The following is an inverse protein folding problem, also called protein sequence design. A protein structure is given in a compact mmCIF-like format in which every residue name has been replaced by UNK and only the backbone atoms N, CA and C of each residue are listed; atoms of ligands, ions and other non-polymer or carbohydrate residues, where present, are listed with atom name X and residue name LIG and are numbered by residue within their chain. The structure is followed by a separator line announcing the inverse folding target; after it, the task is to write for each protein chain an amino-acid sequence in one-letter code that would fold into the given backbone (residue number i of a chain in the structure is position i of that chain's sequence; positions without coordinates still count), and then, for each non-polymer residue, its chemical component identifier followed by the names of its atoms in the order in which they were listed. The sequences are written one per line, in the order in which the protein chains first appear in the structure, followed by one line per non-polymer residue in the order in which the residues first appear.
data_IF_028941474505
#
_entry.id   IF_028941474505
#
_cell.length_a   1.000
_cell.length_b   1.000
_cell.length_c   1.000
_cell.angle_alpha   90.00
_cell.angle_beta   90.00
_cell.angle_gamma   90.00
#
_symmetry.space_group_name_H-M   'P 1'
#
loop_
_entity.id
_entity.type
_entity.pdbx_description
1 polymer ?
#
# COMPACT_ATOMS: atom_id res chain seq x y z
N UNK A 1 -45.52 41.96 51.50
CA UNK A 1 -45.39 40.83 50.95
C UNK A 1 -44.04 40.78 49.85
N UNK A 2 -42.96 40.72 50.64
CA UNK A 2 -41.43 40.73 49.80
C UNK A 2 -41.03 39.47 49.88
N UNK A 3 -40.22 39.01 48.84
CA UNK A 3 -39.29 38.40 48.32
C UNK A 3 -38.69 37.99 49.05
N UNK A 4 -38.90 36.39 48.87
CA UNK A 4 -37.90 35.28 49.17
C UNK A 4 -38.07 34.35 47.50
N UNK A 5 -36.64 35.23 47.09
CA UNK A 5 -36.12 34.98 46.05
C UNK A 5 -34.65 34.23 46.84
N UNK A 6 -34.57 33.20 47.21
CA UNK A 6 -33.65 32.27 47.62
C UNK A 6 -32.08 32.41 46.61
N UNK A 7 -30.90 33.04 46.79
CA UNK A 7 -30.24 33.33 46.23
C UNK A 7 -29.05 32.05 46.80
N UNK A 8 -29.26 31.11 46.05
CA UNK A 8 -28.92 29.87 46.15
C UNK A 8 -27.33 30.13 45.78
N UNK A 9 -26.41 30.41 46.08
CA UNK A 9 -24.80 31.16 45.45
C UNK A 9 -24.35 29.69 45.62
N UNK A 10 -24.38 28.73 46.32
CA UNK A 10 -23.72 27.17 46.24
C UNK A 10 -23.78 26.71 44.39
N UNK A 11 -25.09 26.97 43.83
CA UNK A 11 -24.56 26.97 42.50
C UNK A 11 -23.80 27.59 42.00
N UNK A 12 -22.70 28.57 41.95
CA UNK A 12 -21.90 29.83 41.29
C UNK A 12 -20.76 29.26 41.73
N UNK A 13 -20.00 28.81 42.68
CA UNK A 13 -18.88 28.27 43.33
C UNK A 13 -18.58 26.63 42.33
N UNK A 14 -19.37 25.72 42.01
CA UNK A 14 -19.59 24.84 41.85
C UNK A 14 -19.22 25.07 39.94
N UNK A 15 -19.84 26.05 39.57
CA UNK A 15 -19.34 25.98 38.17
C UNK A 15 -18.24 26.06 37.18
N UNK A 16 -17.12 27.12 37.77
CA UNK A 16 -15.81 27.12 36.72
C UNK A 16 -15.03 25.91 37.33
N UNK A 17 -15.48 24.69 38.46
CA UNK A 17 -14.90 23.54 38.21
C UNK A 17 -15.32 22.42 37.20
N UNK A 18 -16.57 22.66 37.09
CA UNK A 18 -17.51 21.76 36.59
C UNK A 18 -17.04 22.03 34.75
N UNK A 19 -17.28 23.36 34.35
CA UNK A 19 -16.42 24.00 33.31
C UNK A 19 -14.94 23.52 32.95
N UNK A 20 -14.20 23.86 33.64
CA UNK A 20 -12.89 23.25 33.65
C UNK A 20 -12.89 21.26 33.42
N UNK A 21 -13.11 20.74 33.95
CA UNK A 21 -13.46 19.68 33.74
C UNK A 21 -13.90 18.98 32.57
N UNK A 22 -15.14 19.39 31.91
CA UNK A 22 -15.43 19.61 30.41
C UNK A 22 -14.72 20.07 29.55
N UNK A 23 -13.71 20.73 30.03
CA UNK A 23 -12.66 21.48 29.11
C UNK A 23 -11.84 20.55 28.73
N UNK A 24 -11.65 19.79 29.99
CA UNK A 24 -10.03 18.83 29.99
C UNK A 24 -10.97 17.43 29.52
N UNK A 25 -12.19 17.25 29.84
CA UNK A 25 -12.56 16.02 29.30
C UNK A 25 -12.70 15.79 27.48
N UNK A 26 -13.31 17.01 26.88
CA UNK A 26 -13.27 17.63 25.61
C UNK A 26 -11.79 17.60 24.38
N UNK A 27 -10.73 17.98 25.38
CA UNK A 27 -9.35 18.00 24.85
C UNK A 27 -8.72 16.92 24.85
N UNK A 28 -9.13 15.83 25.66
CA UNK A 28 -8.65 14.74 26.06
C UNK A 28 -9.62 14.11 24.83
N UNK A 29 -10.78 14.26 24.31
CA UNK A 29 -11.71 13.19 23.53
C UNK A 29 -11.29 13.70 21.88
N UNK A 30 -11.14 14.78 21.91
CA UNK A 30 -10.58 15.78 20.82
C UNK A 30 -8.87 15.16 20.24
N UNK A 31 -8.15 15.16 21.16
CA UNK A 31 -6.55 14.57 20.75
C UNK A 31 -6.98 12.99 20.60
N UNK A 32 -7.67 11.79 21.44
CA UNK A 32 -7.78 10.67 21.08
C UNK A 32 -8.34 10.12 19.79
N UNK A 33 -9.69 11.21 19.30
CA UNK A 33 -9.94 11.13 18.01
C UNK A 33 -9.31 11.40 17.02
N UNK A 34 -8.61 12.51 17.04
CA UNK A 34 -7.13 12.98 15.73
C UNK A 34 -6.59 12.00 15.77
N UNK A 35 -5.72 11.50 16.75
CA UNK A 35 -5.21 10.23 16.50
C UNK A 35 -5.64 8.90 16.18
N UNK A 36 -6.98 8.45 16.29
CA UNK A 36 -7.60 7.12 15.30
C UNK A 36 -7.82 7.93 14.22
N UNK A 37 -8.53 9.10 14.18
CA UNK A 37 -8.56 9.52 12.91
C UNK A 37 -7.25 9.54 11.72
N UNK A 38 -6.07 9.48 12.52
CA UNK A 38 -4.43 9.50 11.27
C UNK A 38 -4.42 8.29 11.40
N UNK A 39 -4.28 7.45 12.48
CA UNK A 39 -4.35 5.78 12.01
C UNK A 39 -5.02 5.50 11.17
N UNK A 40 -6.48 5.78 11.36
CA UNK A 40 -7.74 5.41 10.17
C UNK A 40 -7.56 5.61 8.36
N UNK A 41 -6.25 7.05 8.36
CA UNK A 41 -6.13 7.55 7.02
C UNK A 41 -5.02 6.59 6.67
N UNK A 42 -3.64 6.07 7.43
CA UNK A 42 -2.62 5.65 6.90
C UNK A 42 -3.25 4.53 6.79
N UNK A 43 -4.22 3.44 7.66
CA UNK A 43 -4.18 1.94 6.93
C UNK A 43 -5.41 2.09 5.87
N UNK A 44 -6.45 3.00 5.36
CA UNK A 44 -7.16 3.24 4.24
C UNK A 44 -5.73 3.41 3.13
N UNK A 45 -4.57 4.40 2.98
CA UNK A 45 -3.79 4.17 2.44
C UNK A 45 -3.15 3.14 1.85
N UNK A 46 -2.51 2.48 2.78
CA UNK A 46 -2.24 1.05 2.81
C UNK A 46 -2.85 0.08 2.26
N UNK A 47 -4.63 0.11 2.35
CA UNK A 47 -5.40 -1.06 1.69
C UNK A 47 -5.07 -0.15 0.12
N UNK A 48 -5.07 0.88 -0.02
CA UNK A 48 -5.09 1.27 -1.33
C UNK A 48 -3.83 0.93 -2.12
N UNK A 49 -2.82 0.90 -1.69
CA UNK A 49 -1.32 0.39 -2.00
C UNK A 49 -1.81 -1.21 -2.24
N UNK A 50 -2.27 -1.84 -1.24
CA UNK A 50 -2.47 -3.57 -1.93
C UNK A 50 -3.56 -3.67 -2.53
N UNK A 51 -4.72 -2.78 -2.42
CA UNK A 51 -5.30 -3.05 -3.91
C UNK A 51 -5.03 -3.30 -5.33
N UNK A 52 -3.97 -2.17 -5.51
CA UNK A 52 -3.09 -1.91 -6.81
C UNK A 52 -2.03 -2.83 -6.74
N UNK A 53 -1.34 -3.36 -5.62
CA UNK A 53 -0.47 -4.46 -5.67
C UNK A 53 -1.06 -6.06 -6.04
N UNK A 54 -2.02 -5.82 -5.66
CA UNK A 54 -2.40 -7.11 -5.72
C UNK A 54 -3.62 -6.93 -7.21
N UNK A 55 -3.64 -6.12 -8.13
CA UNK A 55 -3.94 -6.16 -9.21
C UNK A 55 -3.04 -6.17 -10.34
N UNK A 56 -1.76 -6.07 -9.78
CA UNK A 56 -0.40 -6.50 -10.83
C UNK A 56 -0.83 -7.39 -10.64
N UNK A 57 -0.19 -8.32 -9.32
CA UNK A 57 -0.06 -9.61 -9.36
C UNK A 57 -1.18 -10.34 -9.85
N UNK A 58 -2.80 -10.26 -9.72
CA UNK A 58 -3.78 -11.49 -9.99
C UNK A 58 -3.81 -11.29 -11.73
N UNK A 59 -3.04 -10.31 -12.54
CA UNK A 59 -2.50 -10.36 -13.76
C UNK A 59 -1.31 -10.92 -14.19
N UNK A 60 -0.36 -10.52 -13.55
CA UNK A 60 0.83 -11.07 -13.60
C UNK A 60 0.59 -12.62 -13.40
N UNK A 61 -0.12 -13.50 -12.44
CA UNK A 61 -0.50 -14.70 -12.44
C UNK A 61 -1.17 -14.96 -13.21
N UNK A 62 -2.21 -14.50 -13.70
CA UNK A 62 -3.17 -15.28 -15.07
C UNK A 62 -2.54 -15.44 -16.17
N UNK A 63 -1.67 -14.23 -16.63
CA UNK A 63 -0.64 -14.79 -17.84
C UNK A 63 0.83 -15.72 -17.88
N UNK A 64 1.01 -15.92 -16.34
CA UNK A 64 1.99 -16.90 -15.77
C UNK A 64 1.55 -18.45 -16.26
N UNK A 65 -0.05 -18.33 -15.61
CA UNK A 65 -0.69 -19.84 -15.95
C UNK A 65 -1.60 -20.06 -16.99
N UNK A 66 -1.45 -18.88 -17.89
CA UNK A 66 -2.62 -19.57 -18.54
C UNK A 66 -1.91 -18.60 -20.55
N UNK A 67 -0.98 -17.69 -20.06
CA UNK A 67 -0.50 -17.39 -21.42
C UNK A 67 0.57 -18.18 -22.22
N UNK A 68 0.92 -17.62 -23.35
CA UNK A 68 1.99 -17.81 -24.59
C UNK A 68 3.28 -16.98 -23.93
N UNK A 69 4.20 -17.90 -23.80
CA UNK A 69 5.76 -16.95 -23.19
C UNK A 69 6.39 -17.35 -24.36
N UNK A 70 7.15 -15.93 -24.41
CA UNK A 70 7.98 -15.68 -25.67
C UNK A 70 9.32 -16.32 -25.39
N UNK A 71 10.23 -17.11 -26.19
CA UNK A 71 11.57 -17.28 -25.93
C UNK A 71 12.51 -16.77 -26.21
N UNK A 72 13.06 -15.90 -25.28
CA UNK A 72 14.01 -14.75 -25.28
C UNK A 72 15.84 -15.55 -26.32
N UNK A 73 15.44 -16.57 -26.31
CA UNK A 73 17.07 -17.24 -27.20
C UNK A 73 16.71 -17.58 -28.46
N UNK A 74 14.94 -16.80 -29.02
CA UNK A 74 14.67 -17.40 -30.17
C UNK A 74 14.52 -15.81 -30.84
N UNK A 75 15.04 -15.15 -31.50
CA UNK A 75 15.03 -13.84 -32.35
C UNK A 75 13.71 -13.46 -32.96
N UNK A 76 13.42 -14.57 -33.74
CA UNK A 76 12.37 -14.83 -34.68
C UNK A 76 10.46 -15.00 -33.89
N UNK A 77 10.94 -15.23 -32.40
CA UNK A 77 9.92 -15.69 -31.99
C UNK A 77 9.27 -14.05 -30.98
N UNK A 78 7.94 -13.70 -31.75
CA UNK A 78 6.80 -12.78 -30.96
C UNK A 78 5.74 -13.37 -30.40
N UNK A 79 5.59 -14.72 -30.17
CA UNK A 79 4.67 -15.70 -29.37
C UNK A 79 4.93 -14.86 -27.77
N UNK A 80 4.50 -13.73 -27.52
CA UNK A 80 4.41 -13.24 -26.34
C UNK A 80 2.81 -13.06 -25.52
N UNK A 81 2.62 -13.15 -24.65
CA UNK A 81 1.46 -12.82 -23.95
C UNK A 81 1.60 -11.33 -23.44
N UNK A 82 1.33 -10.44 -23.83
CA UNK A 82 1.08 -9.17 -23.27
C UNK A 82 0.34 -8.55 -22.92
N UNK A 83 0.34 -7.85 -21.48
CA UNK A 83 -0.69 -7.08 -20.95
C UNK A 83 -0.04 -5.87 -20.19
N UNK A 84 -1.07 -4.86 -20.74
CA UNK A 84 -0.71 -3.30 -20.31
C UNK A 84 -1.88 -2.85 -19.31
N UNK A 85 -1.66 -2.47 -18.00
CA UNK A 85 -2.38 -2.03 -16.83
C UNK A 85 -1.52 -0.35 -16.56
N UNK A 86 -2.36 0.40 -16.20
CA UNK A 86 -2.38 1.47 -15.19
C UNK A 86 -2.68 1.08 -14.00
N UNK A 87 -1.78 1.55 -13.61
CA UNK A 87 -1.35 1.29 -11.59
C UNK A 87 -0.93 2.67 -10.97
N UNK A 88 -1.28 2.73 -10.01
CA UNK A 88 -0.96 3.91 -9.00
C UNK A 88 -0.45 3.60 -7.82
N UNK A 89 1.01 3.81 -8.02
CA UNK A 89 1.30 3.87 -6.34
C UNK A 89 1.19 4.58 -5.63
N UNK A 90 0.31 4.63 -4.55
CA UNK A 90 0.18 5.78 -3.75
C UNK A 90 1.36 6.42 -2.89
N UNK A 91 1.40 7.61 -2.54
CA UNK A 91 2.38 8.41 -1.49
C UNK A 91 2.84 7.51 -0.39
N UNK A 92 1.65 6.57 0.85
CA UNK A 92 2.36 6.05 1.54
C UNK A 92 3.48 4.94 1.91
N UNK A 93 3.38 4.31 0.07
CA UNK A 93 4.90 3.66 -0.27
C UNK A 93 5.95 4.77 -0.36
N UNK A 94 7.36 4.10 0.31
CA UNK A 94 8.55 4.51 0.12
C UNK A 94 8.72 4.17 -1.61
N UNK A 95 8.70 3.13 -1.75
CA UNK A 95 9.31 1.69 -2.93
C UNK A 95 8.52 0.78 -2.47
N UNK A 96 8.34 -0.17 -3.82
CA UNK A 96 8.11 -1.41 -4.34
C UNK A 96 8.72 -2.12 -5.12
N UNK A 97 9.16 -3.51 -4.51
CA UNK A 97 10.09 -4.16 -5.65
C UNK A 97 9.53 -5.39 -5.76
N UNK A 98 9.39 -5.66 -7.55
CA UNK A 98 9.38 -7.14 -7.76
C UNK A 98 10.22 -8.10 -8.15
N UNK A 99 10.32 -9.43 -7.50
CA UNK A 99 11.38 -10.47 -8.39
C UNK A 99 12.56 -10.10 -7.64
N UNK A 100 12.63 -9.62 -6.36
CA UNK A 100 13.73 -8.79 -5.95
C UNK A 100 13.45 -8.54 -4.37
N UNK A 101 14.60 -8.16 -3.75
CA UNK A 101 15.08 -7.21 -2.46
C UNK A 101 14.71 -5.92 -2.16
N UNK A 102 14.71 -4.65 -1.47
CA UNK A 102 14.65 -3.85 -1.62
C UNK A 102 16.19 -3.26 -1.48
N UNK A 103 16.83 -3.84 -1.11
CA UNK A 103 18.19 -3.76 -1.18
C UNK A 103 19.46 -3.67 -2.47
N UNK A 104 18.19 -4.38 -3.74
CA UNK A 104 18.57 -4.84 -4.96
C UNK A 104 19.34 -5.94 -5.10
N UNK A 105 19.16 -6.72 -3.93
CA UNK A 105 19.71 -8.16 -4.50
C UNK A 105 18.64 -8.79 -4.86
N UNK A 106 18.79 -9.80 -6.02
CA UNK A 106 17.75 -10.85 -6.51
C UNK A 106 18.28 -11.88 -6.41
N UNK A 107 17.97 -13.51 -6.07
CA UNK A 107 18.18 -14.85 -5.93
C UNK A 107 16.87 -15.62 -6.53
N UNK A 108 16.45 -16.58 -6.80
CA UNK A 108 16.10 -17.31 -6.97
C UNK A 108 14.74 -17.69 -5.87
N UNK A 109 14.66 -17.18 -4.67
CA UNK A 109 13.67 -17.08 -3.89
C UNK A 109 12.97 -15.89 -3.46
N UNK A 110 13.97 -15.04 -4.70
CA UNK A 110 12.82 -13.50 -4.72
C UNK A 110 12.04 -13.89 -5.35
N UNK A 111 12.47 -14.21 -6.81
CA UNK A 111 11.59 -14.23 -7.99
C UNK A 111 10.68 -14.36 -8.28
N UNK A 112 9.83 -14.91 -7.10
CA UNK A 112 8.23 -15.16 -6.91
C UNK A 112 7.78 -14.04 -5.41
N UNK A 113 8.14 -13.24 -5.25
CA UNK A 113 8.07 -12.51 -4.15
C UNK A 113 7.97 -10.91 -4.81
N UNK A 114 7.35 -10.46 -4.09
CA UNK A 114 6.67 -8.84 -3.94
C UNK A 114 7.31 -7.93 -2.38
N UNK A 115 8.06 -7.10 -2.59
CA UNK A 115 8.48 -5.82 -1.44
C UNK A 115 7.40 -4.66 -1.73
N UNK A 116 7.21 -4.39 -0.29
CA UNK A 116 7.32 -2.74 -0.16
C UNK A 116 7.31 -2.34 0.50
N UNK A 117 7.98 -1.16 0.86
CA UNK A 117 8.35 -0.50 2.11
C UNK A 117 7.00 1.10 2.20
N UNK A 118 6.97 0.68 3.24
CA UNK A 118 6.04 1.91 3.76
C UNK A 118 7.03 3.34 4.10
N UNK A 119 6.26 5.00 3.84
CA UNK A 119 7.27 5.77 4.71
C UNK A 119 7.63 5.70 6.10
N UNK A 120 6.41 5.38 6.71
CA UNK A 120 7.22 4.76 8.29
C UNK A 120 8.39 3.41 8.80
N UNK A 121 8.79 3.22 7.69
CA UNK A 121 10.12 2.19 7.55
C UNK A 121 9.80 0.85 7.34
N UNK A 122 8.15 0.35 7.46
CA UNK A 122 7.59 -1.62 7.47
C UNK A 122 8.01 -1.61 6.34
N UNK A 123 8.73 -2.66 6.31
CA UNK A 123 8.96 -3.54 4.86
C UNK A 123 8.04 -4.66 5.17
N UNK A 124 7.03 -4.75 4.23
CA UNK A 124 6.52 -5.96 3.97
C UNK A 124 6.47 -6.53 2.69
N UNK A 125 6.19 -7.97 2.33
CA UNK A 125 6.60 -9.15 1.74
C UNK A 125 5.36 -10.07 1.31
N UNK A 126 4.92 -10.09 -0.21
CA UNK A 126 4.31 -11.29 -0.23
C UNK A 126 4.33 -11.95 -1.13
N UNK A 127 4.30 -13.66 -1.08
CA UNK A 127 4.56 -14.15 -2.43
C UNK A 127 3.73 -14.07 -3.82
N UNK A 128 3.81 -14.33 -4.97
CA UNK A 128 3.17 -14.32 -6.38
C UNK A 128 3.23 -15.83 -6.71
N UNK A 129 2.54 -16.06 -7.43
CA UNK A 129 2.60 -17.40 -8.46
C UNK A 129 3.56 -17.15 -9.54
N UNK A 130 3.35 -16.25 -9.76
CA UNK A 130 3.94 -15.65 -10.91
C UNK A 130 5.58 -15.81 -10.69
N UNK A 131 6.22 -15.82 -11.24
CA UNK A 131 7.89 -15.43 -11.30
C UNK A 131 8.61 -14.04 -12.40
N UNK A 132 9.21 -13.01 -11.73
CA UNK A 132 8.98 -12.06 -12.07
C UNK A 132 10.52 -12.33 -13.00
N UNK A 133 11.24 -11.86 -14.10
CA UNK A 133 12.36 -11.79 -14.93
C UNK A 133 13.69 -11.15 -13.91
N UNK A 134 13.20 -10.58 -13.17
CA UNK A 134 14.48 -9.49 -12.02
C UNK A 134 13.88 -8.34 -11.10
N UNK A 135 14.61 -7.75 -10.53
CA UNK A 135 14.02 -6.87 -9.33
C UNK A 135 13.99 -5.55 -10.12
N UNK A 136 12.67 -5.26 -10.49
CA UNK A 136 11.67 -4.15 -10.37
C UNK A 136 11.49 -3.17 -9.68
N UNK A 137 11.77 -1.85 -9.58
CA UNK A 137 11.40 -1.05 -8.67
C UNK A 137 10.47 0.16 -9.05
N UNK A 138 9.58 0.57 -8.10
CA UNK A 138 8.92 1.52 -8.15
C UNK A 138 8.39 2.40 -7.38
N UNK A 139 8.80 3.44 -7.33
CA UNK A 139 8.33 4.73 -6.49
C UNK A 139 7.18 5.28 -6.42
N UNK A 140 6.62 5.99 -5.53
CA UNK A 140 5.40 6.68 -5.66
C UNK A 140 5.10 6.79 -7.29
N UNK A 141 3.96 7.09 -7.88
CA UNK A 141 3.46 8.13 -8.84
C UNK A 141 2.57 6.80 -9.80
N UNK A 142 2.50 7.22 -10.88
CA UNK A 142 1.13 7.00 -11.77
C UNK A 142 2.32 6.08 -12.96
N UNK A 143 1.93 4.95 -13.36
CA UNK A 143 3.03 3.93 -14.33
C UNK A 143 1.73 3.47 -15.57
N UNK A 144 2.07 2.82 -16.58
CA UNK A 144 1.73 2.48 -17.42
C UNK A 144 3.08 1.39 -17.40
N UNK A 145 2.37 0.09 -16.48
CA UNK A 145 2.98 -1.20 -16.76
C UNK A 145 2.73 -2.07 -17.86
N UNK A 146 3.57 -2.83 -18.79
CA UNK A 146 3.42 -3.53 -19.65
C UNK A 146 3.89 -5.16 -18.55
N UNK A 147 3.51 -5.76 -18.91
CA UNK A 147 3.37 -7.09 -18.26
C UNK A 147 3.49 -8.32 -20.01
N UNK A 148 5.02 -8.74 -20.05
CA UNK A 148 5.15 -9.84 -20.87
C UNK A 148 5.50 -11.29 -20.12
N UNK A 149 4.74 -12.16 -20.63
CA UNK A 149 5.23 -13.20 -20.59
C UNK A 149 6.33 -13.84 -21.62
N UNK A 150 7.67 -14.44 -20.66
CA UNK A 150 8.48 -14.41 -21.77
C UNK A 150 9.46 -15.85 -20.94
N UNK A 151 10.18 -16.70 -21.79
CA UNK A 151 10.63 -17.80 -21.19
C UNK A 151 12.41 -17.59 -22.11
N UNK A 152 13.29 -18.06 -20.64
CA UNK A 152 14.63 -18.68 -20.95
C UNK A 152 15.12 -19.82 -20.88
N UNK A 153 16.15 -20.09 -20.79
CA UNK A 153 17.01 -21.00 -20.52
C UNK A 153 16.62 -21.43 -18.89
N UNK A 154 16.22 -20.60 -18.00
CA UNK A 154 16.15 -21.09 -16.77
C UNK A 154 14.80 -20.72 -16.13
N UNK A 155 13.96 -20.75 -17.13
CA UNK A 155 12.32 -21.11 -17.26
C UNK A 155 11.26 -20.26 -17.85
N UNK A 156 10.37 -19.91 -16.90
CA UNK A 156 9.16 -18.75 -17.37
C UNK A 156 8.82 -17.84 -16.53
N UNK A 157 9.04 -16.59 -16.96
CA UNK A 157 9.05 -15.46 -15.91
C UNK A 157 8.14 -14.25 -16.48
N UNK A 158 7.46 -13.44 -16.12
CA UNK A 158 6.88 -12.06 -16.06
C UNK A 158 7.84 -11.14 -16.37
N UNK A 159 8.22 -10.45 -17.14
CA UNK A 159 9.08 -9.53 -17.68
C UNK A 159 7.78 -8.07 -16.90
N UNK A 160 7.99 -7.23 -15.75
CA UNK A 160 7.54 -6.20 -15.78
C UNK A 160 8.12 -4.60 -16.39
N UNK A 161 7.70 -4.18 -17.39
CA UNK A 161 8.13 -2.52 -17.69
C UNK A 161 7.16 -1.58 -17.50
N UNK A 162 7.72 -0.36 -16.70
CA UNK A 162 7.16 0.72 -16.29
C UNK A 162 7.45 1.93 -17.34
N UNK A 163 6.29 2.85 -17.95
CA UNK A 163 6.75 3.66 -18.80
C UNK A 163 6.38 4.91 -18.15
#
# INVERSE_FOLDING_TARGET
MVRVFLRDERAVEGMPMRIMVTVVLFAVILGLTGKAASDFISDVKEKKLMDELDRIEKRASVIYASGGARDINDPDDISGTVENIRVKIPDNAALVVFGGMPDGAANERTDNVYYYVLNNGRVQSKSSIARFSGPTLFYPGEYELTLELIRNNSGTYVAIRGV
#
